data_IF_646358762299
#
_entry.id   IF_646358762299
#
_cell.length_a   1.000
_cell.length_b   1.000
_cell.length_c   1.000
_cell.angle_alpha   90.00
_cell.angle_beta   90.00
_cell.angle_gamma   90.00
#
_symmetry.space_group_name_H-M   'P 1'
#
loop_
_entity.id
_entity.type
_entity.pdbx_description
1 polymer ?
#
# COMPACT_ATOMS: atom_id res chain seq x y z
N UNK A 1 5.30 0.58 -8.79
CA UNK A 1 5.09 1.70 -10.08
C UNK A 1 5.92 2.72 -9.70
N UNK A 2 6.22 3.79 -10.73
CA UNK A 2 7.18 4.84 -10.63
C UNK A 2 6.63 6.01 -11.39
N UNK A 3 6.04 7.33 -10.77
CA UNK A 3 5.59 8.10 -10.79
C UNK A 3 6.32 9.15 -10.58
N UNK A 4 6.30 10.39 -11.66
CA UNK A 4 7.25 11.59 -11.63
C UNK A 4 6.63 12.76 -10.46
N UNK A 5 6.68 13.47 -9.99
CA UNK A 5 6.53 14.77 -9.17
C UNK A 5 5.47 15.56 -9.89
N UNK A 6 5.88 15.82 -11.39
CA UNK A 6 5.28 16.40 -12.29
C UNK A 6 3.58 16.06 -12.48
N UNK A 7 3.31 14.87 -12.75
CA UNK A 7 2.28 13.55 -13.30
C UNK A 7 1.67 13.74 -11.76
N UNK A 8 1.89 13.89 -10.57
CA UNK A 8 1.16 13.91 -9.52
C UNK A 8 1.02 15.27 -9.16
N UNK A 9 1.39 16.03 -9.55
CA UNK A 9 1.06 17.16 -9.26
C UNK A 9 -0.42 17.70 -10.20
N UNK A 10 0.06 17.22 -11.78
CA UNK A 10 -1.13 17.65 -12.35
C UNK A 10 -2.42 16.75 -12.03
N UNK A 11 -2.26 15.23 -11.13
CA UNK A 11 -3.61 14.36 -10.92
C UNK A 11 -4.16 15.52 -9.26
N UNK A 12 -3.33 16.04 -8.72
CA UNK A 12 -4.30 16.28 -7.57
C UNK A 12 -4.22 17.92 -7.25
N UNK A 13 -3.75 18.90 -9.24
CA UNK A 13 -3.87 20.03 -8.98
C UNK A 13 -2.96 20.63 -7.73
N UNK A 14 -1.58 20.28 -8.11
CA UNK A 14 -0.80 21.00 -7.06
C UNK A 14 0.09 21.55 -7.86
N UNK A 15 0.91 22.75 -7.37
CA UNK A 15 2.61 23.59 -7.79
C UNK A 15 3.47 23.12 -7.24
N UNK A 16 4.20 22.21 -7.96
CA UNK A 16 5.84 22.01 -7.51
C UNK A 16 6.91 22.49 -7.19
N UNK A 17 7.06 22.39 -5.83
CA UNK A 17 8.67 22.92 -5.27
C UNK A 17 9.27 22.27 -4.90
N UNK A 18 10.34 22.40 -6.01
CA UNK A 18 11.39 21.71 -6.00
C UNK A 18 11.86 21.03 -7.64
N UNK A 19 12.20 19.70 -7.66
CA UNK A 19 12.45 18.72 -8.71
C UNK A 19 10.88 17.85 -9.35
N UNK A 20 10.80 18.59 -10.13
CA UNK A 20 9.16 17.96 -10.68
C UNK A 20 9.68 16.54 -11.47
N UNK A 21 10.65 16.30 -11.87
CA UNK A 21 11.40 14.85 -12.41
C UNK A 21 11.57 13.84 -11.09
N UNK A 22 11.60 14.21 -9.70
CA UNK A 22 11.63 13.13 -8.99
C UNK A 22 10.76 11.92 -9.26
N UNK A 23 11.14 10.89 -9.09
CA UNK A 23 10.62 9.75 -9.40
C UNK A 23 9.68 9.21 -7.52
N UNK A 24 8.45 9.05 -7.34
CA UNK A 24 8.00 8.32 -5.77
C UNK A 24 7.30 6.85 -6.81
N UNK A 25 7.70 6.05 -5.34
CA UNK A 25 7.34 4.57 -5.60
C UNK A 25 6.22 4.34 -4.92
N UNK A 26 5.63 5.09 -4.14
CA UNK A 26 4.38 4.77 -2.95
C UNK A 26 4.19 6.33 -1.89
N UNK A 27 3.61 5.62 -0.98
CA UNK A 27 3.46 6.74 0.12
C UNK A 27 3.48 6.39 1.31
N UNK A 28 3.83 7.15 2.42
CA UNK A 28 4.18 6.51 3.83
C UNK A 28 3.73 7.74 4.63
N UNK A 29 3.36 7.99 6.49
CA UNK A 29 3.59 8.76 6.60
C UNK A 29 5.21 9.71 6.85
N UNK A 30 4.94 10.87 7.77
CA UNK A 30 6.41 11.79 8.06
C UNK A 30 7.07 11.00 8.77
N UNK A 31 6.83 10.23 9.28
CA UNK A 31 8.20 9.92 10.15
C UNK A 31 8.47 8.32 9.42
N UNK A 32 8.02 7.81 8.83
CA UNK A 32 8.64 6.62 8.40
C UNK A 32 8.65 6.55 6.25
N UNK A 33 8.33 7.69 6.08
CA UNK A 33 8.99 8.04 4.38
C UNK A 33 10.14 7.96 4.32
N UNK A 34 10.79 7.53 3.30
CA UNK A 34 11.51 7.69 2.80
C UNK A 34 11.82 8.13 1.61
N UNK A 35 13.41 8.37 1.11
CA UNK A 35 13.63 9.62 -0.15
C UNK A 35 12.56 8.94 -1.57
N UNK A 36 12.48 7.72 -1.61
CA UNK A 36 11.23 7.09 -2.74
C UNK A 36 9.68 7.25 -2.36
N UNK A 37 9.52 8.13 -1.48
CA UNK A 37 7.98 7.61 -1.36
C UNK A 37 7.70 9.60 -0.59
N UNK A 38 6.30 9.62 -1.01
CA UNK A 38 5.33 10.86 -0.88
C UNK A 38 4.99 10.69 0.91
N UNK A 39 4.65 11.91 1.15
CA UNK A 39 3.83 12.15 2.94
C UNK A 39 3.15 13.29 2.58
N UNK A 40 1.96 13.64 3.91
CA UNK A 40 1.70 14.82 3.52
C UNK A 40 1.58 15.65 5.06
N UNK A 41 1.13 17.03 5.35
CA UNK A 41 1.04 17.70 6.38
C UNK A 41 0.05 18.76 6.71
N UNK A 42 -0.84 18.00 7.02
CA UNK A 42 -2.03 19.18 7.02
C UNK A 42 -1.95 20.54 7.79
N UNK A 43 -1.44 20.84 8.83
CA UNK A 43 -1.11 21.63 9.66
C UNK A 43 -0.34 21.95 10.47
N UNK A 44 0.04 23.41 10.85
CA UNK A 44 1.56 23.90 11.65
C UNK A 44 1.90 22.65 12.89
N UNK A 45 0.63 21.99 13.42
CA UNK A 45 0.98 21.09 14.15
C UNK A 45 2.04 19.97 13.87
N UNK A 46 2.15 19.72 12.69
CA UNK A 46 2.97 18.47 12.24
C UNK A 46 4.18 19.00 11.88
N UNK A 47 4.86 20.06 12.23
CA UNK A 47 5.89 20.94 11.64
C UNK A 47 7.30 20.61 11.98
N UNK A 48 7.46 19.90 13.27
CA UNK A 48 8.41 19.37 13.98
C UNK A 48 8.46 17.88 13.03
N UNK A 49 7.54 17.44 12.77
CA UNK A 49 7.67 16.05 12.07
C UNK A 49 7.62 16.16 10.68
N UNK A 50 7.62 17.34 9.91
CA UNK A 50 8.04 17.53 8.20
C UNK A 50 9.48 17.85 8.52
N UNK A 51 9.72 18.72 9.46
CA UNK A 51 10.88 19.23 9.28
C UNK A 51 12.33 18.08 9.38
N UNK A 52 11.95 17.17 10.32
CA UNK A 52 12.53 15.46 10.55
C UNK A 52 12.11 14.66 9.17
N UNK A 53 11.60 15.07 8.33
CA UNK A 53 10.82 14.12 7.55
C UNK A 53 11.71 13.54 6.57
N UNK A 54 12.49 12.16 6.33
CA UNK A 54 13.00 11.54 4.88
C UNK A 54 12.33 11.54 3.86
N UNK A 55 10.74 11.78 3.50
CA UNK A 55 10.09 12.12 2.68
C UNK A 55 10.96 12.46 0.87
N UNK A 56 10.84 12.08 0.33
CA UNK A 56 11.18 12.53 -1.40
C UNK A 56 10.63 13.60 -1.57
N UNK A 57 9.46 13.54 -1.38
CA UNK A 57 8.37 15.02 -1.69
C UNK A 57 6.74 14.71 -0.58
N UNK A 58 6.40 15.74 0.40
CA UNK A 58 5.70 16.31 1.07
C UNK A 58 4.39 17.05 0.71
N UNK A 59 3.01 16.71 0.55
CA UNK A 59 2.23 17.92 0.29
C UNK A 59 1.48 18.22 1.27
N UNK A 60 1.77 19.61 0.85
CA UNK A 60 1.36 20.67 2.02
C UNK A 60 0.87 21.73 2.11
N UNK A 61 0.29 22.70 2.48
CA UNK A 61 -0.24 23.96 2.25
C UNK A 61 1.17 25.23 2.31
N UNK A 62 1.04 26.20 1.46
CA UNK A 62 2.17 27.18 1.01
C UNK A 62 2.45 27.63 2.22
N UNK A 63 2.26 27.96 3.60
CA UNK A 63 2.36 27.73 4.33
C UNK A 63 3.48 27.56 5.04
N UNK A 64 3.33 26.05 4.59
CA UNK A 64 5.22 25.24 5.38
C UNK A 64 5.65 24.85 4.63
N UNK A 65 5.91 25.66 3.43
CA UNK A 65 6.91 25.58 2.30
C UNK A 65 8.32 25.85 2.86
N UNK A 66 8.52 26.55 3.58
CA UNK A 66 10.01 26.72 4.43
C UNK A 66 10.15 26.38 5.43
N UNK A 67 9.60 25.29 5.79
CA UNK A 67 9.68 24.10 6.75
C UNK A 67 10.10 22.72 5.92
N UNK A 68 9.87 22.08 4.70
CA UNK A 68 9.87 21.29 4.28
C UNK A 68 11.15 21.14 3.52
N UNK A 69 11.92 19.89 3.82
CA UNK A 69 13.30 19.82 3.62
C UNK A 69 13.32 19.22 2.12
N UNK A 70 12.62 18.69 1.48
CA UNK A 70 12.62 18.06 0.21
C UNK A 70 11.58 18.45 -0.43
N UNK A 71 11.42 17.87 -1.72
CA UNK A 71 10.53 18.39 -2.67
C UNK A 71 8.78 18.97 -1.72
N UNK A 72 8.46 19.76 -2.48
CA UNK A 72 6.96 19.37 -1.96
C UNK A 72 5.91 19.90 -3.33
N UNK A 73 4.41 19.80 -2.45
CA UNK A 73 2.96 19.44 -3.73
C UNK A 73 2.74 20.70 -2.91
N UNK A 74 2.20 22.10 -3.41
CA UNK A 74 1.95 22.63 -2.75
C UNK A 74 -0.10 23.12 -3.28
N UNK A 75 -0.65 22.33 -2.55
CA UNK A 75 -2.17 22.64 -2.47
C UNK A 75 -2.84 23.70 -2.06
N UNK A 76 -3.96 23.71 -1.65
CA UNK A 76 -5.07 24.69 -1.39
C UNK A 76 -5.92 23.74 0.11
N UNK A 77 -6.13 22.48 -0.54
CA UNK A 77 -6.81 21.09 0.70
C UNK A 77 -5.85 20.13 0.30
N UNK A 78 -4.70 19.87 1.52
CA UNK A 78 -4.12 18.49 1.72
C UNK A 78 -4.69 17.37 2.14
N UNK A 79 -5.94 17.28 2.30
CA UNK A 79 -6.77 15.82 2.61
C UNK A 79 -7.62 15.96 1.28
N UNK A 80 -7.67 16.57 0.93
CA UNK A 80 -8.27 16.07 -0.91
C UNK A 80 -7.18 15.70 -1.54
N UNK A 81 -6.51 16.61 -2.02
CA UNK A 81 -5.43 16.22 -2.26
C UNK A 81 -4.74 14.57 -1.84
N UNK A 82 -4.36 14.40 -1.14
CA UNK A 82 -3.71 12.85 -0.48
C UNK A 82 -5.09 12.09 -0.82
N UNK A 83 -6.15 12.29 -0.20
CA UNK A 83 -7.03 11.28 -1.17
C UNK A 83 -7.13 10.81 -2.03
N UNK A 84 -7.21 12.15 -3.33
CA UNK A 84 -6.89 11.62 -4.53
C UNK A 84 -5.65 10.60 -5.14
N UNK A 85 -4.61 11.30 -4.26
CA UNK A 85 -3.26 10.56 -5.06
C UNK A 85 -3.53 8.39 -4.10
N UNK A 86 -4.14 8.91 -3.26
CA UNK A 86 -4.11 7.34 -2.74
C UNK A 86 -5.34 6.71 -3.54
N UNK A 87 -6.25 7.03 -4.30
CA UNK A 87 -6.96 6.56 -4.89
C UNK A 87 -6.14 5.93 -6.63
N UNK A 88 -5.35 6.83 -6.87
CA UNK A 88 -4.39 6.26 -7.71
C UNK A 88 -3.29 5.10 -7.57
N UNK A 89 -3.03 5.07 -6.20
CA UNK A 89 -1.84 4.38 -5.62
C UNK A 89 -2.43 2.92 -5.87
N UNK A 90 -3.68 3.00 -5.35
CA UNK A 90 -4.52 1.91 -5.13
C UNK A 90 -4.89 1.25 -6.42
N UNK A 91 -5.26 1.68 -7.50
CA UNK A 91 -5.74 1.49 -9.21
C UNK A 91 -4.85 0.59 -9.78
N UNK A 92 -3.44 1.09 -8.86
CA UNK A 92 -1.79 0.13 -9.43
C UNK A 92 -1.57 -1.06 -8.56
N UNK A 93 -1.96 -1.57 -7.63
CA UNK A 93 -2.65 -2.75 -7.37
C UNK A 93 -2.87 -3.63 -7.74
N UNK A 94 -1.98 -4.03 -9.06
CA UNK A 94 -2.73 -5.01 -10.22
C UNK A 94 -3.66 -6.20 -9.55
N UNK A 95 -4.73 -6.32 -10.14
CA UNK A 95 -5.50 -7.74 -9.58
C UNK A 95 -5.26 -8.90 -10.13
N UNK A 96 -3.98 -8.74 -11.38
CA UNK A 96 -3.17 -9.88 -12.32
C UNK A 96 -2.55 -10.67 -11.50
N UNK A 97 -2.26 -10.48 -10.45
CA UNK A 97 -1.49 -11.07 -9.85
C UNK A 97 -1.70 -12.65 -8.86
N UNK A 98 -2.91 -12.59 -9.14
CA UNK A 98 -3.47 -13.60 -8.04
C UNK A 98 -3.46 -14.89 -8.97
N UNK A 99 -3.16 -16.16 -8.46
CA UNK A 99 -3.28 -17.95 -8.93
C UNK A 99 -4.68 -18.52 -8.45
N UNK A 100 -4.89 -19.44 -9.34
CA UNK A 100 -6.34 -19.96 -8.83
C UNK A 100 -5.13 -20.84 -7.72
N UNK A 101 -5.98 -21.87 -6.82
CA UNK A 101 -5.73 -23.05 -6.19
C UNK A 101 -4.87 -24.25 -6.75
N UNK A 102 -5.46 -24.18 -8.10
CA UNK A 102 -4.81 -25.52 -9.24
C UNK A 102 -3.26 -24.77 -9.34
N UNK A 103 -2.94 -23.58 -9.73
CA UNK A 103 -1.95 -23.33 -9.88
C UNK A 103 -0.60 -23.44 -9.04
N UNK A 104 -1.31 -23.79 -7.89
CA UNK A 104 -0.43 -24.12 -6.06
C UNK A 104 -0.51 -25.56 -5.63
N UNK A 105 -1.09 -25.99 -5.93
CA UNK A 105 -1.33 -27.15 -5.52
C UNK A 105 0.15 -28.12 -5.22
N UNK A 106 0.81 -27.85 -5.96
CA UNK A 106 1.53 -28.69 -5.90
C UNK A 106 3.24 -28.03 -4.97
N UNK A 107 2.22 -26.40 -4.31
CA UNK A 107 3.49 -25.66 -3.29
C UNK A 107 3.05 -25.77 -2.04
N UNK A 108 2.02 -26.52 -1.61
CA UNK A 108 1.55 -26.81 -0.41
C UNK A 108 0.82 -28.07 0.11
N UNK A 109 2.00 -28.95 0.26
CA UNK A 109 2.15 -30.67 1.02
C UNK A 109 1.59 -30.01 2.57
N UNK A 110 0.24 -31.09 2.63
CA UNK A 110 -0.29 -30.93 3.87
C UNK A 110 -1.37 -29.52 3.90
N UNK A 111 -1.89 -28.85 2.79
CA UNK A 111 -3.08 -27.59 2.86
C UNK A 111 -4.02 -28.23 1.91
N UNK A 112 -5.76 -28.30 2.72
CA UNK A 112 -6.45 -28.56 1.89
C UNK A 112 -7.16 -27.01 1.09
N UNK A 113 -7.41 -26.83 -0.48
CA UNK A 113 -7.24 -25.33 -0.36
C UNK A 113 -8.74 -25.81 -1.82
N UNK A 114 -9.63 -25.19 -1.48
CA UNK A 114 -10.93 -25.51 -2.83
C UNK A 114 -10.77 -25.02 -4.02
N UNK A 115 -10.94 -25.24 -4.78
CA UNK A 115 -10.36 -25.09 -6.52
C UNK A 115 -10.60 -23.50 -6.75
N UNK A 116 -11.79 -23.45 -6.61
CA UNK A 116 -11.68 -22.10 -6.96
C UNK A 116 -11.83 -21.13 -5.84
N UNK A 117 -10.48 -21.12 -5.01
CA UNK A 117 -9.59 -20.30 -4.42
C UNK A 117 -8.57 -19.77 -5.45
N UNK A 118 -8.56 -18.11 -4.85
CA UNK A 118 -7.82 -17.12 -5.30
C UNK A 118 -7.01 -16.56 -4.39
N UNK A 119 -5.72 -16.89 -4.93
CA UNK A 119 -4.44 -16.89 -3.82
C UNK A 119 -3.12 -16.00 -4.32
N UNK A 120 -2.88 -14.89 -4.07
CA UNK A 120 -1.91 -13.81 -3.99
C UNK A 120 -0.74 -13.93 -4.07
N UNK A 121 0.35 -13.02 -3.89
CA UNK A 121 1.77 -13.29 -4.14
C UNK A 121 2.29 -13.87 -2.57
N UNK A 122 3.38 -14.25 -2.22
CA UNK A 122 3.93 -14.45 -0.74
C UNK A 122 3.08 -14.95 -0.12
N UNK A 123 2.06 -15.18 -0.17
CA UNK A 123 1.36 -16.33 0.96
C UNK A 123 1.67 -17.07 1.55
N UNK A 124 1.79 -17.63 2.74
CA UNK A 124 2.09 -18.65 3.54
C UNK A 124 1.02 -19.00 4.38
N UNK A 125 0.67 -20.21 4.00
CA UNK A 125 -0.21 -21.01 4.81
C UNK A 125 0.33 -22.30 5.39
N UNK A 126 0.06 -22.71 6.72
CA UNK A 126 0.76 -23.24 7.75
C UNK A 126 0.00 -24.51 7.44
N UNK A 127 0.42 -25.98 7.30
CA UNK A 127 -0.01 -27.36 7.57
C UNK A 127 -1.21 -27.22 8.11
N UNK A 128 -1.87 -28.43 7.32
CA UNK A 128 -3.17 -28.84 8.20
C UNK A 128 -3.90 -27.31 8.08
N UNK A 129 -3.85 -26.71 6.92
CA UNK A 129 -5.44 -25.56 7.11
C UNK A 129 -5.90 -25.60 6.08
N UNK A 130 -7.42 -25.46 6.49
CA UNK A 130 -8.38 -25.73 5.49
C UNK A 130 -9.28 -24.76 5.04
N UNK A 131 -9.08 -24.12 3.57
CA UNK A 131 -9.55 -23.09 2.85
C UNK A 131 -10.87 -23.72 2.22
N UNK A 132 -12.31 -23.27 2.49
CA UNK A 132 -12.95 -23.24 1.87
C UNK A 132 -13.19 -22.67 0.69
N UNK A 133 -14.44 -22.76 -0.54
CA UNK A 133 -14.46 -22.30 -1.85
C UNK A 133 -14.33 -20.60 -1.93
N UNK A 134 -14.54 -20.43 -2.91
CA UNK A 134 -14.39 -18.88 -3.70
C UNK A 134 -13.78 -18.04 -2.17
N UNK A 135 -12.87 -18.23 -1.55
CA UNK A 135 -11.68 -17.22 -0.67
C UNK A 135 -11.12 -16.76 -1.68
N UNK A 136 -10.86 -15.09 -1.73
CA UNK A 136 -9.80 -14.52 -2.01
C UNK A 136 -8.88 -14.42 -0.57
N UNK A 137 -7.36 -14.85 -1.32
CA UNK A 137 -6.21 -14.76 -0.38
C UNK A 137 -5.06 -13.78 -1.11
N UNK A 138 -5.31 -12.32 -0.27
CA UNK A 138 -4.84 -11.34 -0.90
C UNK A 138 -3.00 -11.65 -0.95
N UNK A 139 -1.88 -10.65 -1.26
CA UNK A 139 -0.37 -10.53 -1.15
C UNK A 139 -0.31 -10.92 -0.28
N UNK A 140 1.09 -11.16 0.24
CA UNK A 140 1.66 -11.09 1.71
C UNK A 140 0.82 -11.60 2.82
N UNK A 141 -0.23 -12.32 3.14
CA UNK A 141 -1.07 -12.80 3.57
C UNK A 141 -0.43 -14.01 4.45
N UNK A 142 -0.03 -14.28 6.12
CA UNK A 142 0.08 -15.49 6.49
C UNK A 142 -0.78 -16.18 7.37
N UNK A 143 -1.44 -17.28 7.36
CA UNK A 143 -2.00 -18.22 7.83
C UNK A 143 -1.80 -19.00 8.65
N UNK A 144 -1.60 -19.41 10.09
CA UNK A 144 -0.65 -20.41 10.81
C UNK A 144 -1.35 -21.76 10.30
N UNK A 145 -1.01 -22.82 11.33
CA UNK A 145 -0.70 -23.70 11.28
C UNK A 145 -2.68 -24.52 11.70
N UNK A 146 -3.03 -25.53 11.49
CA UNK A 146 -4.40 -26.22 12.16
C UNK A 146 -5.50 -25.25 11.72
N UNK A 147 -5.80 -24.27 11.22
CA UNK A 147 -6.80 -23.07 10.58
C UNK A 147 -7.66 -23.40 9.64
N UNK A 148 -8.84 -23.35 10.15
CA UNK A 148 -10.07 -23.51 9.24
C UNK A 148 -10.40 -22.13 8.44
N UNK A 149 -10.42 -21.61 7.16
CA UNK A 149 -10.79 -20.71 6.43
C UNK A 149 -12.14 -21.18 5.97
N UNK A 150 -13.29 -20.82 6.39
CA UNK A 150 -15.04 -20.84 5.71
C UNK A 150 -14.64 -20.10 4.79
N UNK A 151 -15.91 -20.63 3.67
CA UNK A 151 -16.07 -20.17 2.17
C UNK A 151 -16.33 -18.72 2.46
N UNK A 152 -16.33 -17.99 0.94
CA UNK A 152 -16.41 -16.98 0.20
C UNK A 152 -15.74 -15.84 1.47
N UNK A 153 -14.98 -16.53 1.62
CA UNK A 153 -13.59 -15.41 2.38
C UNK A 153 -13.24 -14.41 2.38
N UNK A 154 -12.61 -13.11 2.09
CA UNK A 154 -11.59 -12.20 1.70
C UNK A 154 -10.70 -12.07 2.82
N UNK A 155 -9.35 -12.17 2.89
CA UNK A 155 -8.20 -12.45 3.26
C UNK A 155 -7.46 -11.04 2.65
N UNK A 156 -7.43 -9.42 3.55
CA UNK A 156 -6.82 -8.69 2.88
C UNK A 156 -5.29 -8.28 2.71
N UNK A 157 -4.57 -8.29 1.79
CA UNK A 157 -3.14 -7.93 1.74
C UNK A 157 -2.08 -7.34 2.84
N UNK A 158 -1.21 -8.33 3.81
CA UNK A 158 -0.79 -8.72 4.96
C UNK A 158 -1.29 -8.82 6.14
N UNK A 159 -2.65 -9.56 5.81
CA UNK A 159 -3.07 -9.77 7.04
C UNK A 159 -2.37 -11.52 7.71
N UNK A 160 -2.51 -11.33 8.96
CA UNK A 160 -1.76 -12.48 9.86
C UNK A 160 -2.80 -12.88 10.62
N UNK A 161 -2.95 -14.15 10.34
CA UNK A 161 -3.90 -15.26 11.15
C UNK A 161 -2.80 -16.11 11.92
N UNK A 162 -3.23 -16.06 12.83
CA UNK A 162 -2.31 -17.16 13.91
C UNK A 162 -3.24 -18.38 14.04
N UNK A 163 -2.80 -19.77 14.44
CA UNK A 163 -2.26 -21.18 14.54
C UNK A 163 -3.76 -21.76 15.19
N UNK A 164 -4.59 -22.88 14.84
CA UNK A 164 -5.62 -23.25 15.37
C UNK A 164 -6.81 -22.14 15.35
N UNK A 165 -7.05 -21.31 14.14
CA UNK A 165 -8.00 -20.17 14.28
C UNK A 165 -9.48 -21.13 13.26
#
# INVERSE_FOLDING_TARGET
>A
MKIILEEIAKLIGASVHGDPSKEILGINTLTNANSEQISYAVSKKYKKSLINSNAGAVIIDKRLVEHCPSNALLVKDVYVAYAALTHEFKHYQNINHFKTSLQLMNSYSKVNIAESCIIGKNVIIGENTSIGANCVIEDDVTIGINSLIESNITIHKGCEIGKNC
#
